data_IF_874940345927
#
_entry.id   IF_874940345927
#
_cell.length_a   1.000
_cell.length_b   1.000
_cell.length_c   1.000
_cell.angle_alpha   90.00
_cell.angle_beta   90.00
_cell.angle_gamma   90.00
#
_symmetry.space_group_name_H-M   'P 1'
#
loop_
_entity.id
_entity.type
_entity.pdbx_description
1 polymer ?
#
# COMPACT_ATOMS: atom_id res chain seq x y z
N UNK A 1 -25.70 -13.16 -27.05
CA UNK A 1 -25.19 -13.63 -26.31
C UNK A 1 -23.85 -12.25 -25.78
N UNK A 2 -23.25 -11.93 -27.27
CA UNK A 2 -21.76 -11.49 -26.83
C UNK A 2 -22.04 -10.20 -26.40
N UNK A 3 -22.99 -9.17 -26.62
CA UNK A 3 -23.69 -8.28 -26.66
C UNK A 3 -23.77 -7.93 -25.01
N UNK A 4 -23.97 -9.22 -24.21
CA UNK A 4 -24.37 -9.02 -22.65
C UNK A 4 -23.34 -8.80 -21.20
N UNK A 5 -22.00 -8.85 -22.27
CA UNK A 5 -20.54 -8.77 -21.15
C UNK A 5 -20.85 -7.54 -20.29
N UNK A 6 -20.90 -6.41 -20.91
CA UNK A 6 -21.07 -5.23 -20.12
C UNK A 6 -22.34 -4.77 -19.30
N UNK A 7 -23.31 -5.49 -19.50
CA UNK A 7 -24.39 -5.23 -18.27
C UNK A 7 -24.35 -6.50 -17.23
N UNK A 8 -23.04 -7.50 -17.43
CA UNK A 8 -23.31 -8.23 -16.11
C UNK A 8 -22.91 -6.81 -15.05
N UNK A 9 -22.26 -5.75 -15.33
CA UNK A 9 -22.09 -4.78 -14.14
C UNK A 9 -23.32 -3.94 -13.54
N UNK A 10 -24.57 -4.35 -13.60
CA UNK A 10 -25.67 -4.25 -13.33
C UNK A 10 -25.83 -5.54 -11.98
N UNK A 11 -25.32 -6.68 -12.28
CA UNK A 11 -24.82 -7.41 -11.14
C UNK A 11 -24.78 -7.31 -9.56
N UNK A 12 -25.49 -7.16 -8.16
CA UNK A 12 -24.35 -7.13 -7.24
C UNK A 12 -24.35 -8.54 -6.51
N UNK A 13 -23.52 -8.52 -7.32
CA UNK A 13 -22.61 -10.14 -6.76
C UNK A 13 -21.38 -9.47 -6.36
N UNK A 14 -20.96 -8.26 -6.10
CA UNK A 14 -19.47 -7.69 -5.78
C UNK A 14 -19.28 -7.52 -4.64
N UNK A 15 -18.52 -7.85 -3.52
CA UNK A 15 -18.56 -6.64 -2.38
C UNK A 15 -17.71 -5.87 -2.28
N UNK A 16 -16.89 -5.55 -3.68
CA UNK A 16 -16.08 -4.12 -4.06
C UNK A 16 -17.07 -3.26 -5.24
N UNK A 17 -16.14 -1.86 -4.83
CA UNK A 17 -16.69 -1.21 -5.80
C UNK A 17 -15.84 -1.51 -7.74
N UNK A 18 -16.61 -1.25 -8.51
CA UNK A 18 -16.86 -2.27 -9.66
C UNK A 18 -15.05 -2.08 -10.40
N UNK A 19 -14.29 -1.40 -10.45
CA UNK A 19 -13.26 -1.20 -10.67
C UNK A 19 -12.36 -2.14 -11.26
N UNK A 20 -12.45 -3.37 -10.30
CA UNK A 20 -11.56 -4.27 -10.44
C UNK A 20 -12.68 -5.29 -11.85
N UNK A 21 -13.89 -5.26 -11.22
CA UNK A 21 -14.95 -6.08 -12.32
C UNK A 21 -14.82 -5.41 -13.85
N UNK A 22 -14.30 -3.85 -14.12
CA UNK A 22 -14.21 -3.17 -15.15
C UNK A 22 -12.53 -4.25 -16.19
N UNK A 23 -11.67 -4.53 -15.47
CA UNK A 23 -11.00 -4.96 -15.89
C UNK A 23 -11.19 -6.76 -16.35
N UNK A 24 -11.85 -7.47 -15.92
CA UNK A 24 -12.64 -8.62 -16.22
C UNK A 24 -13.25 -8.23 -17.25
N UNK A 25 -14.16 -7.25 -16.90
CA UNK A 25 -15.35 -7.10 -18.59
C UNK A 25 -14.36 -6.88 -20.09
N UNK A 26 -13.20 -5.68 -19.81
CA UNK A 26 -12.51 -5.78 -20.39
C UNK A 26 -11.44 -6.68 -20.99
N UNK A 27 -11.13 -7.67 -20.38
CA UNK A 27 -10.39 -9.08 -20.57
C UNK A 27 -11.28 -9.80 -21.04
N UNK A 28 -12.42 -10.16 -21.03
CA UNK A 28 -13.73 -11.22 -21.88
C UNK A 28 -13.80 -10.65 -23.10
N UNK A 29 -14.23 -9.02 -23.53
CA UNK A 29 -13.56 -8.88 -24.72
C UNK A 29 -12.52 -8.74 -25.57
N UNK A 30 -11.52 -8.54 -25.18
CA UNK A 30 -9.74 -8.35 -25.70
C UNK A 30 -9.35 -10.41 -25.77
N UNK A 31 -9.93 -10.83 -25.19
CA UNK A 31 -9.78 -12.58 -25.08
C UNK A 31 -10.70 -13.24 -24.62
N UNK A 32 -11.54 -13.29 -25.72
CA UNK A 32 -13.00 -14.10 -25.76
C UNK A 32 -13.24 -15.84 -25.36
N UNK A 33 -11.96 -15.85 -25.81
CA UNK A 33 -11.84 -17.63 -25.95
C UNK A 33 -10.96 -17.93 -24.37
N UNK A 34 -10.62 -17.14 -23.72
CA UNK A 34 -9.75 -17.45 -22.70
C UNK A 34 -10.76 -17.68 -21.69
N UNK A 35 -10.07 -18.78 -20.51
CA UNK A 35 -11.26 -19.69 -19.98
C UNK A 35 -11.09 -18.63 -18.57
N UNK A 36 -12.13 -18.33 -17.80
CA UNK A 36 -12.27 -17.80 -16.57
C UNK A 36 -10.98 -17.58 -16.03
N UNK A 37 -10.55 -18.73 -14.73
CA UNK A 37 -9.68 -18.61 -14.38
C UNK A 37 -7.88 -18.37 -14.92
N UNK A 38 -7.86 -18.58 -16.02
CA UNK A 38 -6.80 -17.90 -16.69
C UNK A 38 -6.77 -16.53 -17.32
N UNK A 39 -7.96 -15.91 -17.06
CA UNK A 39 -8.60 -14.21 -17.13
C UNK A 39 -7.82 -13.80 -16.30
N UNK A 40 -8.63 -14.25 -15.03
CA UNK A 40 -8.45 -13.91 -14.01
C UNK A 40 -6.69 -13.86 -13.31
N UNK A 41 -5.75 -14.89 -13.62
CA UNK A 41 -4.77 -15.05 -13.35
C UNK A 41 -3.89 -14.55 -14.13
N UNK A 42 -4.03 -14.07 -15.64
CA UNK A 42 -3.23 -13.21 -16.52
C UNK A 42 -3.43 -11.51 -15.65
N UNK A 43 -4.81 -11.13 -15.36
CA UNK A 43 -5.08 -9.82 -14.91
C UNK A 43 -3.93 -9.80 -13.84
N UNK A 44 -3.90 -10.66 -12.84
CA UNK A 44 -2.86 -10.75 -11.70
C UNK A 44 -1.87 -10.30 -11.99
N UNK A 45 -1.00 -11.21 -13.12
CA UNK A 45 -0.01 -10.88 -13.80
C UNK A 45 0.71 -9.35 -14.58
N UNK A 46 -0.08 -9.00 -14.99
CA UNK A 46 -0.16 -7.59 -15.72
C UNK A 46 -0.54 -6.31 -14.59
N UNK A 47 -0.90 -6.64 -13.65
CA UNK A 47 -0.70 -6.11 -12.37
C UNK A 47 0.49 -5.90 -11.61
N UNK A 48 0.94 -7.18 -11.54
CA UNK A 48 2.43 -7.73 -11.09
C UNK A 48 3.31 -6.45 -12.08
N UNK A 49 3.17 -6.69 -13.07
CA UNK A 49 3.90 -6.44 -14.11
C UNK A 49 3.88 -4.60 -13.44
N UNK A 50 2.73 -4.14 -13.56
CA UNK A 50 2.65 -2.83 -13.19
C UNK A 50 3.21 -2.62 -11.83
N UNK A 51 3.41 -2.89 -10.96
CA UNK A 51 3.71 -2.80 -9.94
C UNK A 51 5.35 -2.80 -9.82
N UNK A 52 5.69 -3.95 -10.40
CA UNK A 52 7.18 -3.96 -10.97
C UNK A 52 7.74 -2.76 -11.49
N UNK A 53 6.93 -1.99 -12.12
CA UNK A 53 7.32 -0.55 -12.93
C UNK A 53 7.50 0.50 -12.02
N UNK A 54 6.09 0.02 -11.41
CA UNK A 54 6.34 1.35 -10.12
C UNK A 54 7.35 1.29 -9.22
N UNK A 55 8.47 0.09 -8.87
CA UNK A 55 9.04 -0.11 -8.00
C UNK A 55 10.21 0.91 -8.87
N UNK A 56 9.99 0.07 -9.90
CA UNK A 56 11.82 0.81 -10.87
C UNK A 56 11.84 2.26 -11.13
N UNK A 57 10.47 2.93 -11.09
CA UNK A 57 10.15 4.61 -11.00
C UNK A 57 10.70 5.22 -10.30
N UNK A 58 10.27 4.52 -8.46
CA UNK A 58 10.69 4.72 -7.77
C UNK A 58 12.31 4.96 -7.48
N UNK A 59 12.52 3.82 -7.60
CA UNK A 59 14.36 3.42 -6.83
C UNK A 59 15.06 3.97 -8.32
N UNK A 60 15.10 4.46 -9.85
CA UNK A 60 15.39 5.28 -10.90
C UNK A 60 15.54 6.56 -9.81
N UNK A 61 14.28 7.28 -9.74
CA UNK A 61 14.46 8.66 -9.38
C UNK A 61 14.87 8.96 -8.18
N UNK A 62 15.20 8.11 -7.34
CA UNK A 62 15.56 8.11 -5.97
C UNK A 62 17.32 8.48 -6.02
N UNK A 63 17.42 7.29 -7.13
CA UNK A 63 19.04 7.43 -7.25
C UNK A 63 19.38 8.47 -8.06
N UNK A 64 18.95 8.88 -9.31
CA UNK A 64 18.54 10.41 -9.76
C UNK A 64 19.35 11.75 -9.04
N UNK A 65 18.20 11.74 -8.02
CA UNK A 65 18.38 12.66 -6.99
C UNK A 65 19.42 13.09 -6.22
N UNK A 66 19.89 11.48 -5.84
CA UNK A 66 21.15 11.19 -5.03
C UNK A 66 22.69 11.81 -5.73
N UNK A 67 22.55 11.52 -7.00
CA UNK A 67 23.84 11.68 -8.03
C UNK A 67 23.57 13.19 -8.21
N UNK A 68 22.23 14.02 -8.40
CA UNK A 68 22.72 15.88 -8.52
C UNK A 68 22.87 16.01 -7.19
N UNK A 69 22.83 16.02 -6.19
CA UNK A 69 22.90 16.38 -4.72
C UNK A 69 24.59 15.76 -4.12
N UNK A 70 24.76 14.63 -4.72
CA UNK A 70 26.72 14.73 -4.74
C UNK A 70 27.22 15.82 -5.64
N UNK A 71 26.60 15.64 -6.78
CA UNK A 71 27.27 16.32 -7.85
C UNK A 71 27.25 18.17 -7.28
N UNK A 72 26.56 18.64 -6.54
CA UNK A 72 26.66 20.05 -6.29
C UNK A 72 27.04 19.86 -4.48
N UNK A 73 27.11 18.74 -4.27
CA UNK A 73 28.40 18.80 -2.61
C UNK A 73 30.06 18.61 -2.90
N UNK A 74 30.32 18.22 -4.28
CA UNK A 74 31.69 17.77 -4.66
C UNK A 74 32.49 19.01 -4.90
N UNK A 75 32.06 20.44 -4.60
CA UNK A 75 33.53 21.36 -4.58
C UNK A 75 34.76 21.09 -3.12
N UNK A 76 34.78 20.33 -2.78
CA UNK A 76 35.70 19.69 -1.15
C UNK A 76 36.17 17.87 -1.30
N UNK A 77 37.07 18.01 -1.66
CA UNK A 77 37.87 16.33 -1.19
C UNK A 77 38.01 15.15 -2.62
N UNK A 78 38.93 15.49 -3.09
CA UNK A 78 38.94 14.01 -3.76
C UNK A 78 40.16 13.67 -3.43
N UNK A 79 39.62 12.17 -1.91
CA UNK A 79 40.38 11.60 -1.32
C UNK A 79 39.32 10.52 -1.23
N UNK A 80 38.45 9.43 -1.46
CA UNK A 80 38.29 8.27 -1.06
C UNK A 80 37.70 7.05 -1.96
N UNK A 81 38.47 6.53 -2.66
CA UNK A 81 38.55 4.93 -3.57
C UNK A 81 38.87 4.19 -3.32
N UNK A 82 38.22 3.89 -1.66
CA UNK A 82 38.18 2.48 -1.36
C UNK A 82 37.05 2.23 -0.48
N UNK A 83 35.94 1.80 -1.35
CA UNK A 83 34.84 0.82 -1.18
C UNK A 83 34.45 0.21 -1.96
N UNK A 84 34.15 -1.24 -1.81
CA UNK A 84 33.94 -2.37 -2.65
C UNK A 84 33.05 -1.94 -3.41
N UNK A 85 32.68 -2.82 -4.85
CA UNK A 85 32.14 -2.16 -5.96
C UNK A 85 30.47 -2.09 -5.63
N UNK A 86 30.19 -1.80 -5.67
CA UNK A 86 28.57 -1.53 -5.75
C UNK A 86 28.06 -1.84 -6.73
N UNK A 87 27.24 -2.79 -7.22
CA UNK A 87 26.75 -2.78 -8.55
C UNK A 87 26.77 -1.46 -9.18
N UNK A 88 26.26 -1.41 -10.56
CA UNK A 88 26.53 -0.19 -10.66
C UNK A 88 25.45 0.13 -11.01
N UNK A 89 25.08 1.71 -10.74
CA UNK A 89 23.74 2.42 -10.58
C UNK A 89 23.09 1.79 -11.23
N UNK A 90 22.98 1.70 -12.41
CA UNK A 90 22.19 1.43 -13.64
C UNK A 90 21.10 0.27 -13.42
N UNK A 91 21.60 -1.25 -12.52
CA UNK A 91 21.02 -2.18 -12.24
C UNK A 91 20.15 -2.15 -11.21
N UNK A 92 20.26 -1.23 -10.40
CA UNK A 92 19.44 -1.24 -9.13
C UNK A 92 17.92 -1.40 -9.41
N UNK A 93 17.14 -0.61 -10.02
CA UNK A 93 15.82 0.01 -10.24
C UNK A 93 15.30 -1.50 -10.92
N UNK A 94 16.09 -2.09 -11.83
CA UNK A 94 15.87 -2.99 -12.29
C UNK A 94 15.65 -4.82 -11.64
N UNK A 95 16.92 -4.67 -10.09
CA UNK A 95 17.13 -5.56 -9.40
C UNK A 95 15.69 -5.63 -8.59
N UNK A 96 14.66 -4.07 -8.58
CA UNK A 96 13.73 -3.79 -7.48
C UNK A 96 12.85 -4.68 -8.07
N UNK A 97 12.59 -4.60 -9.35
CA UNK A 97 11.73 -4.43 -10.08
C UNK A 97 11.19 -6.75 -10.17
N UNK A 98 12.35 -7.02 -10.06
CA UNK A 98 12.89 -8.27 -10.62
C UNK A 98 12.31 -8.99 -9.21
N UNK A 99 12.88 -8.41 -8.06
CA UNK A 99 12.87 -9.02 -6.41
C UNK A 99 11.42 -8.57 -6.17
N UNK A 100 10.51 -7.75 -6.53
CA UNK A 100 9.05 -7.61 -6.58
C UNK A 100 8.61 -8.69 -7.11
N UNK A 101 8.64 -9.31 -8.46
CA UNK A 101 8.22 -10.36 -9.29
C UNK A 101 8.77 -11.57 -8.49
N UNK A 102 9.84 -11.64 -7.71
CA UNK A 102 10.19 -13.13 -7.51
C UNK A 102 9.68 -13.31 -5.89
N UNK A 103 8.72 -12.40 -5.05
CA UNK A 103 8.59 -11.97 -3.42
C UNK A 103 7.58 -13.04 -3.76
N UNK A 104 7.76 -14.23 -3.03
CA UNK A 104 6.60 -15.58 -2.78
C UNK A 104 5.02 -15.12 -3.11
N UNK A 105 4.77 -14.07 -2.02
CA UNK A 105 3.69 -13.62 -1.78
C UNK A 105 2.89 -12.96 -2.84
N UNK A 106 3.67 -12.55 -3.72
CA UNK A 106 3.47 -11.69 -4.96
C UNK A 106 2.99 -13.07 -5.90
N UNK A 107 3.81 -13.88 -6.14
CA UNK A 107 3.48 -15.06 -6.93
C UNK A 107 2.32 -15.91 -6.49
N UNK A 108 1.79 -16.34 -5.14
CA UNK A 108 0.81 -17.24 -4.47
C UNK A 108 -0.28 -15.83 -4.51
N UNK A 109 -0.18 -14.90 -4.89
CA UNK A 109 -1.16 -13.85 -4.23
C UNK A 109 -1.83 -13.91 -6.04
N UNK A 110 -0.93 -13.30 -6.73
CA UNK A 110 -1.39 -13.24 -8.31
C UNK A 110 -1.78 -14.62 -9.01
N UNK A 111 -1.01 -15.12 -8.99
CA UNK A 111 -0.45 -16.51 -9.89
C UNK A 111 -1.52 -17.59 -9.56
N UNK A 112 -1.12 -17.86 -7.74
CA UNK A 112 -1.93 -19.42 -7.83
C UNK A 112 -3.54 -19.36 -7.13
N UNK A 113 -3.72 -17.96 -6.37
CA UNK A 113 -4.83 -17.70 -5.77
C UNK A 113 -5.73 -16.74 -6.74
N UNK A 114 -5.20 -16.15 -7.75
CA UNK A 114 -5.78 -15.40 -8.16
C UNK A 114 -6.80 -13.96 -7.89
N UNK A 115 -5.97 -13.44 -6.90
CA UNK A 115 -6.36 -12.29 -6.37
C UNK A 115 -5.45 -11.29 -7.20
N UNK A 116 -6.20 -9.63 -6.65
CA UNK A 116 -6.10 -8.44 -7.19
C UNK A 116 -5.07 -7.78 -6.54
N UNK A 117 -4.53 -7.83 -5.76
CA UNK A 117 -4.01 -7.59 -4.24
C UNK A 117 -2.97 -5.95 -4.88
N UNK A 118 -1.96 -6.73 -5.69
CA UNK A 118 -1.31 -5.83 -6.45
C UNK A 118 -1.69 -4.37 -7.20
N UNK A 119 -3.28 -4.71 -7.78
CA UNK A 119 -3.85 -3.54 -8.55
C UNK A 119 -3.86 -2.45 -7.24
N UNK A 120 -4.29 -2.64 -6.32
CA UNK A 120 -4.58 -1.33 -5.35
C UNK A 120 -2.94 -1.09 -4.74
N UNK A 121 -2.24 -1.81 -4.53
CA UNK A 121 -1.13 -1.46 -3.83
C UNK A 121 -0.09 -1.25 -4.64
N UNK A 122 0.30 -1.29 -6.20
CA UNK A 122 0.42 -0.22 -7.33
C UNK A 122 -0.16 0.81 -7.28
N UNK A 123 -1.67 0.56 -7.23
CA UNK A 123 -1.76 2.28 -7.53
C UNK A 123 -1.69 3.04 -6.06
N UNK A 124 -1.51 2.47 -4.67
CA UNK A 124 -0.92 3.21 -3.53
C UNK A 124 0.50 3.53 -3.84
N UNK A 125 1.38 3.05 -4.69
CA UNK A 125 2.93 3.37 -4.94
C UNK A 125 2.51 4.36 -6.00
N UNK A 126 1.99 4.50 -6.83
CA UNK A 126 1.89 5.39 -7.76
C UNK A 126 1.52 6.94 -7.28
N UNK A 127 0.40 6.63 -6.54
CA UNK A 127 0.27 7.59 -5.53
C UNK A 127 0.68 8.07 -4.46
N UNK A 128 1.94 7.43 -4.21
CA UNK A 128 2.51 8.12 -2.96
C UNK A 128 3.64 8.94 -3.96
N UNK A 129 4.15 8.30 -5.04
CA UNK A 129 5.45 8.79 -6.21
C UNK A 129 4.81 9.98 -6.44
N UNK A 130 3.59 10.59 -6.71
CA UNK A 130 3.09 11.87 -7.27
C UNK A 130 2.90 12.61 -5.80
N UNK A 131 2.66 12.14 -4.34
CA UNK A 131 3.10 13.39 -3.58
C UNK A 131 4.08 13.54 -3.16
N UNK A 132 5.48 12.32 -3.64
CA UNK A 132 6.57 12.79 -3.34
C UNK A 132 7.60 13.39 -4.27
N UNK A 133 6.68 14.05 -5.47
CA UNK A 133 7.48 14.64 -6.65
C UNK A 133 6.93 15.60 -7.27
N UNK A 134 6.08 16.61 -6.47
CA UNK A 134 5.48 17.44 -6.86
C UNK A 134 3.96 17.71 -7.84
N UNK A 135 3.88 16.22 -8.01
CA UNK A 135 2.42 16.28 -8.47
C UNK A 135 0.82 15.48 -7.68
N UNK A 136 0.43 16.74 -6.53
CA UNK A 136 -0.33 16.07 -5.71
C UNK A 136 -1.67 15.33 -6.20
N UNK A 137 -1.92 16.39 -7.26
CA UNK A 137 -3.25 15.72 -8.05
C UNK A 137 -3.64 14.27 -8.27
N UNK A 138 -2.39 13.86 -9.24
CA UNK A 138 -1.91 12.85 -9.95
C UNK A 138 -1.82 11.72 -8.44
N UNK A 139 -0.98 12.13 -7.61
CA UNK A 139 -0.60 11.38 -6.42
C UNK A 139 -2.02 10.99 -5.39
N UNK A 140 -2.98 12.20 -5.88
CA UNK A 140 -4.33 11.42 -5.18
C UNK A 140 -5.40 10.70 -5.91
N UNK A 141 -4.86 11.04 -7.18
CA UNK A 141 -5.92 9.99 -8.35
C UNK A 141 -5.29 8.68 -7.89
N UNK A 142 -3.91 8.37 -8.18
CA UNK A 142 -3.65 7.28 -7.62
C UNK A 142 -3.97 6.61 -6.23
N UNK A 143 -3.77 7.14 -5.37
CA UNK A 143 -4.61 6.71 -4.31
C UNK A 143 -6.01 6.23 -4.42
N UNK A 144 -6.60 6.94 -4.71
CA UNK A 144 -8.13 7.20 -4.99
C UNK A 144 -8.69 5.61 -5.92
N UNK A 145 -7.84 5.42 -6.83
CA UNK A 145 -8.05 4.93 -8.20
C UNK A 145 -7.45 3.03 -7.25
N UNK A 146 -6.54 3.28 -6.12
CA UNK A 146 -6.28 2.35 -5.15
C UNK A 146 -7.45 1.55 -4.33
N UNK A 147 -8.08 2.66 -3.89
CA UNK A 147 -9.50 2.96 -2.43
C UNK A 147 -10.51 2.06 -3.58
N UNK A 148 -10.83 2.54 -5.09
CA UNK A 148 -11.75 1.62 -6.02
C UNK A 148 -11.55 0.29 -6.29
N UNK A 149 -9.72 0.49 -6.47
CA UNK A 149 -9.52 -1.65 -6.59
C UNK A 149 -10.07 -2.05 -5.13
N UNK A 150 -9.50 -1.56 -4.20
CA UNK A 150 -9.82 -2.96 -3.02
C UNK A 150 -9.83 -0.89 -1.38
N UNK A 151 -10.34 -1.88 -0.59
CA UNK A 151 -10.82 -0.20 0.56
C UNK A 151 -9.69 -0.45 1.26
N UNK A 152 -8.48 -1.82 1.28
CA UNK A 152 -7.19 -1.68 1.78
C UNK A 152 -6.51 -0.68 1.70
N UNK A 153 -6.51 -0.02 0.51
CA UNK A 153 -5.51 0.90 0.11
C UNK A 153 -6.30 2.45 1.45
N UNK A 154 -7.52 1.97 1.90
CA UNK A 154 -7.39 3.37 2.94
C UNK A 154 -6.55 3.61 3.80
N UNK A 155 -6.03 2.03 4.74
CA UNK A 155 -4.49 2.36 5.84
C UNK A 155 -3.52 3.31 5.28
N UNK A 156 -3.40 3.81 3.94
CA UNK A 156 -2.28 4.83 3.43
C UNK A 156 -2.81 6.42 3.55
N UNK A 157 -4.37 6.35 4.02
CA UNK A 157 -4.78 7.80 4.54
C UNK A 157 -4.72 8.57 5.42
N UNK A 158 -4.80 8.39 6.64
CA UNK A 158 -4.20 8.56 7.59
C UNK A 158 -3.28 9.43 7.32
N UNK A 159 -2.07 9.26 6.31
CA UNK A 159 -0.91 10.01 5.61
C UNK A 159 -1.12 11.25 4.85
N UNK A 160 -2.38 11.21 4.40
CA UNK A 160 -2.80 12.64 3.97
C UNK A 160 -2.89 13.51 4.60
N UNK A 161 -3.41 13.21 6.08
CA UNK A 161 -3.51 14.43 6.83
C UNK A 161 -2.75 14.75 7.58
N UNK A 162 -1.83 14.07 7.60
CA UNK A 162 -0.07 14.62 7.91
C UNK A 162 0.41 15.28 7.15
N UNK A 163 0.33 14.96 5.43
CA UNK A 163 0.81 15.78 4.14
C UNK A 163 -0.19 17.14 4.38
N UNK A 164 -1.58 17.20 4.66
CA UNK A 164 -2.07 18.83 4.48
C UNK A 164 -2.28 19.45 5.72
N UNK A 165 -1.57 18.98 7.28
CA UNK A 165 -1.21 20.01 8.16
C UNK A 165 0.53 20.21 8.21
N UNK A 166 0.91 19.75 7.49
CA UNK A 166 2.90 19.61 7.25
C UNK A 166 2.93 21.36 6.63
N UNK A 167 3.69 22.26 6.71
CA UNK A 167 4.07 23.41 6.99
C UNK A 167 4.42 23.70 5.14
N UNK A 168 5.10 22.79 4.92
CA UNK A 168 6.03 22.93 3.63
C UNK A 168 5.49 21.81 2.85
N UNK A 169 4.03 21.20 2.97
CA UNK A 169 3.37 19.84 2.16
C UNK A 169 3.00 20.20 0.86
N UNK A 170 3.30 20.05 -0.31
CA UNK A 170 2.66 20.02 -1.61
C UNK A 170 1.43 20.21 -1.95
N UNK A 171 0.87 19.28 -1.19
CA UNK A 171 -0.52 18.93 -0.92
C UNK A 171 -1.13 19.98 -0.04
N UNK A 172 -2.29 20.68 -0.67
CA UNK A 172 -3.17 21.38 -0.39
C UNK A 172 -4.67 21.13 -0.31
N UNK A 173 -5.22 22.08 0.43
CA UNK A 173 -6.74 21.27 0.87
C UNK A 173 -8.01 21.45 -0.71
N UNK A 174 -7.32 22.90 -1.17
CA UNK A 174 -7.88 22.45 -2.89
C UNK A 174 -7.40 21.33 -3.89
N UNK A 175 -6.84 20.65 -2.89
CA UNK A 175 -6.44 19.21 -3.86
C UNK A 175 -7.28 18.48 -3.85
N UNK A 176 -7.98 18.29 -2.48
CA UNK A 176 -9.06 17.25 -2.21
C UNK A 176 -10.16 17.04 -2.81
N UNK A 177 -10.83 18.29 -3.90
CA UNK A 177 -11.71 17.28 -4.63
C UNK A 177 -11.58 16.74 -5.49
N UNK A 178 -10.10 16.39 -5.70
CA UNK A 178 -9.69 14.77 -6.79
C UNK A 178 -10.37 13.86 -6.11
N UNK A 179 -9.94 13.76 -5.02
CA UNK A 179 -10.73 12.40 -4.01
C UNK A 179 -12.55 11.88 -4.87
N UNK A 180 -12.93 12.92 -4.16
CA UNK A 180 -14.55 12.40 -4.79
C UNK A 180 -14.89 12.59 -6.15
N UNK A 181 -14.24 13.09 -6.80
CA UNK A 181 -14.16 13.31 -8.59
C UNK A 181 -13.30 11.62 -9.21
N UNK A 182 -12.38 11.67 -8.67
CA UNK A 182 -11.99 10.96 -9.25
C UNK A 182 -12.82 9.29 -8.70
N UNK A 183 -13.13 8.99 -7.81
CA UNK A 183 -14.13 8.11 -6.73
C UNK A 183 -15.51 7.98 -7.70
N UNK A 184 -16.35 9.02 -7.64
CA UNK A 184 -17.31 9.28 -8.61
C UNK A 184 -17.17 8.66 -10.27
N UNK A 185 -16.29 8.94 -11.04
CA UNK A 185 -15.77 8.70 -12.18
C UNK A 185 -15.86 7.09 -12.10
N UNK A 186 -14.88 6.63 -11.60
CA UNK A 186 -15.16 5.40 -11.12
C UNK A 186 -16.29 4.23 -11.07
N UNK A 187 -17.32 5.05 -10.71
CA UNK A 187 -18.81 4.33 -10.34
C UNK A 187 -19.70 4.60 -11.90
N UNK A 188 -19.16 5.62 -12.63
CA UNK A 188 -20.18 5.20 -14.02
C UNK A 188 -20.35 4.35 -14.83
N UNK A 189 -19.39 3.49 -15.26
CA UNK A 189 -19.78 2.84 -15.81
C UNK A 189 -20.81 1.81 -15.49
N UNK A 190 -20.03 1.60 -14.17
CA UNK A 190 -21.46 0.29 -13.59
C UNK A 190 -22.77 1.24 -13.73
N UNK A 191 -23.07 2.63 -13.16
CA UNK A 191 -24.11 3.04 -13.25
C UNK A 191 -24.59 3.28 -14.65
N UNK A 192 -23.97 3.63 -15.65
CA UNK A 192 -24.46 3.43 -16.89
C UNK A 192 -25.14 2.02 -17.21
N UNK A 193 -24.72 0.84 -17.25
CA UNK A 193 -24.71 -0.39 -17.32
C UNK A 193 -26.04 -0.83 -16.43
N UNK A 194 -26.97 0.30 -15.49
CA UNK A 194 -27.87 0.25 -14.50
C UNK A 194 -27.79 -0.46 -13.04
N UNK A 195 -26.93 -0.34 -12.50
CA UNK A 195 -26.00 -0.81 -11.35
C UNK A 195 -26.73 0.68 -10.50
N UNK A 196 -27.57 0.18 -9.61
CA UNK A 196 -28.12 1.38 -8.87
C UNK A 196 -26.98 2.17 -7.76
N UNK A 197 -27.17 3.68 -7.98
CA UNK A 197 -26.44 4.58 -7.33
C UNK A 197 -26.10 4.40 -5.69
N UNK A 198 -27.25 4.24 -4.61
CA UNK A 198 -26.83 3.73 -3.85
C UNK A 198 -26.11 2.61 -3.57
N UNK A 199 -26.27 1.63 -4.00
CA UNK A 199 -25.59 0.07 -3.85
C UNK A 199 -24.22 0.55 -4.25
N UNK A 200 -23.70 1.11 -5.23
CA UNK A 200 -22.37 1.43 -5.59
C UNK A 200 -21.76 2.53 -4.46
N UNK A 201 -22.40 3.54 -4.12
CA UNK A 201 -21.63 4.52 -3.04
C UNK A 201 -21.94 3.78 -1.58
N UNK A 202 -22.41 2.46 -1.46
CA UNK A 202 -22.61 1.97 0.25
C UNK A 202 -21.67 0.76 0.24
N UNK A 203 -21.17 0.50 -1.07
CA UNK A 203 -20.19 -0.94 -1.25
C UNK A 203 -19.38 -1.51 0.18
N UNK A 204 -18.84 -0.23 0.40
CA UNK A 204 -17.78 -0.18 1.63
C UNK A 204 -18.43 -0.60 2.76
N UNK A 205 -19.38 -0.21 3.46
CA UNK A 205 -20.38 0.10 4.03
C UNK A 205 -21.08 -1.71 4.31
N UNK A 206 -21.50 -2.48 3.25
CA UNK A 206 -21.52 -3.26 3.04
C UNK A 206 -20.79 -4.12 3.48
N UNK A 207 -19.63 -3.85 2.92
CA UNK A 207 -18.20 -4.64 3.00
C UNK A 207 -17.74 -5.02 4.48
N UNK A 208 -17.79 -4.07 4.95
CA UNK A 208 -17.65 -3.82 6.49
C UNK A 208 -18.62 -4.74 7.46
N UNK A 209 -19.79 -4.67 6.94
CA UNK A 209 -20.77 -6.03 7.93
C UNK A 209 -21.19 -7.08 7.36
N UNK A 210 -19.97 -7.35 6.10
CA UNK A 210 -20.16 -8.66 5.97
C UNK A 210 -19.92 -10.24 6.91
N UNK A 211 -19.12 -10.01 7.61
CA UNK A 211 -18.04 -10.42 8.73
C UNK A 211 -18.80 -9.76 10.16
N UNK A 212 -18.86 -10.75 10.80
CA UNK A 212 -19.20 -10.79 11.89
C UNK A 212 -17.98 -11.58 13.05
N UNK A 213 -16.64 -11.88 12.75
CA UNK A 213 -15.40 -11.99 13.49
C UNK A 213 -14.80 -10.87 13.53
N UNK A 214 -13.57 -11.04 14.53
CA UNK A 214 -12.59 -9.68 14.93
C UNK A 214 -11.41 -10.14 13.96
N UNK A 215 -10.92 -11.33 13.66
CA UNK A 215 -9.93 -11.32 12.56
C UNK A 215 -10.19 -12.90 11.75
N UNK A 216 -9.99 -12.57 10.67
CA UNK A 216 -10.33 -13.80 9.22
C UNK A 216 -8.48 -14.17 9.08
N UNK A 217 -7.91 -14.98 9.82
CA UNK A 217 -6.66 -15.52 9.43
C UNK A 217 -5.68 -14.32 9.44
N UNK A 218 -6.13 -12.73 9.97
CA UNK A 218 -4.84 -11.73 9.91
C UNK A 218 -3.93 -12.02 11.28
N UNK A 219 -2.97 -11.46 11.33
CA UNK A 219 -1.57 -11.93 12.44
C UNK A 219 -2.26 -10.37 13.19
N UNK A 220 -3.37 -10.64 13.84
CA UNK A 220 -3.84 -9.00 14.65
C UNK A 220 -4.08 -8.98 15.95
N UNK A 221 -4.13 -8.23 16.50
CA UNK A 221 -4.00 -8.44 18.67
C UNK A 221 -4.89 -9.22 18.55
N UNK A 222 -6.24 -9.37 17.81
CA UNK A 222 -7.50 -10.26 17.97
C UNK A 222 -7.08 -11.58 18.27
N UNK A 223 -5.92 -12.15 17.78
CA UNK A 223 -5.44 -13.78 17.97
C UNK A 223 -5.15 -14.04 19.43
N UNK A 224 -5.49 -13.19 20.33
CA UNK A 224 -5.38 -13.49 21.33
C UNK A 224 -6.19 -13.35 22.58
N UNK A 225 -8.01 -13.13 21.58
CA UNK A 225 -8.95 -12.78 22.18
C UNK A 225 -10.19 -13.59 21.78
N UNK A 226 -10.34 -15.00 21.19
CA UNK A 226 -10.56 -15.57 20.37
C UNK A 226 -12.02 -15.65 20.83
N UNK A 227 -12.28 -15.47 22.42
CA UNK A 227 -14.05 -15.58 22.91
C UNK A 227 -14.31 -14.23 23.01
N UNK A 228 -13.56 -13.28 23.06
CA UNK A 228 -14.10 -12.06 23.29
C UNK A 228 -15.99 -11.59 22.97
N UNK A 229 -16.38 -10.56 23.67
CA UNK A 229 -17.37 -10.31 22.63
C UNK A 229 -17.25 -9.39 21.58
N UNK A 230 -17.82 -9.96 20.22
CA UNK A 230 -17.66 -8.86 19.32
C UNK A 230 -17.63 -7.83 19.06
N UNK A 231 -19.06 -7.03 19.89
CA UNK A 231 -19.26 -6.03 19.61
C UNK A 231 -18.79 -5.10 20.02
N UNK A 232 -18.51 -5.42 21.60
CA UNK A 232 -17.17 -4.25 22.30
C UNK A 232 -16.11 -4.40 21.84
N UNK A 233 -15.22 -5.82 21.66
CA UNK A 233 -14.13 -5.32 21.45
C UNK A 233 -13.65 -4.89 19.60
N UNK A 234 -15.10 -4.85 18.61
CA UNK A 234 -14.67 -4.01 17.05
C UNK A 234 -14.81 -2.39 17.68
N UNK A 235 -15.96 -2.34 18.87
CA UNK A 235 -15.63 -0.48 19.28
C UNK A 235 -14.40 -0.38 19.71
N UNK A 236 -13.62 -1.04 20.82
CA UNK A 236 -12.42 -0.90 21.13
C UNK A 236 -11.38 -0.58 20.23
N UNK A 237 -11.51 -1.60 19.70
CA UNK A 237 -10.44 -1.65 18.41
C UNK A 237 -10.52 -0.54 17.38
N UNK A 238 -11.54 -0.20 16.73
CA UNK A 238 -12.02 1.04 16.11
C UNK A 238 -11.57 2.81 17.00
N UNK A 239 -11.72 2.32 18.25
CA UNK A 239 -11.64 3.91 19.02
C UNK A 239 -10.17 3.97 19.38
N UNK A 240 -9.42 2.65 19.57
CA UNK A 240 -7.75 2.28 19.72
C UNK A 240 -6.98 2.84 18.38
N UNK A 241 -7.22 2.18 17.44
CA UNK A 241 -6.85 2.46 16.16
C UNK A 241 -7.39 3.85 15.75
N UNK A 242 -8.22 4.30 15.95
CA UNK A 242 -8.00 5.78 15.54
C UNK A 242 -7.53 6.53 16.66
N UNK A 243 -7.49 6.25 17.74
CA UNK A 243 -6.99 7.08 18.88
C UNK A 243 -5.51 7.50 18.78
N UNK A 244 -5.00 6.34 18.65
CA UNK A 244 -3.29 5.96 18.01
C UNK A 244 -3.10 6.38 16.55
N UNK A 245 -3.94 6.26 16.14
CA UNK A 245 -3.75 7.32 14.65
C UNK A 245 -3.46 8.35 14.06
N UNK A 246 -4.44 9.38 15.37
CA UNK A 246 -4.43 10.35 14.96
C UNK A 246 -3.17 11.23 16.21
N UNK A 247 -2.91 10.31 17.70
CA UNK A 247 -1.48 10.42 17.76
C UNK A 247 -0.10 10.81 17.40
N UNK A 248 -0.49 9.66 16.35
CA UNK A 248 0.86 9.38 15.42
C UNK A 248 0.73 10.90 14.36
N UNK A 249 -0.85 10.99 13.87
CA UNK A 249 -0.78 12.00 12.83
C UNK A 249 -0.13 13.82 13.39
N UNK A 250 -0.29 13.51 15.02
CA UNK A 250 -0.39 14.93 15.51
C UNK A 250 1.23 14.67 15.90
N UNK A 251 1.78 13.80 16.12
CA UNK A 251 3.68 13.50 16.23
C UNK A 251 4.22 13.88 14.88
N UNK A 252 3.64 13.82 13.80
CA UNK A 252 4.67 13.44 13.07
C UNK A 252 4.29 15.03 12.19
N UNK A 253 3.32 15.48 12.13
CA UNK A 253 3.04 17.10 11.82
C UNK A 253 3.54 17.60 12.55
N UNK A 254 4.06 17.86 13.79
CA UNK A 254 4.99 18.34 14.91
C UNK A 254 6.73 18.70 14.42
N UNK A 255 6.63 17.09 14.18
CA UNK A 255 8.04 16.96 13.39
C UNK A 255 8.80 17.27 12.46
N UNK A 256 8.02 16.91 11.41
CA UNK A 256 8.67 17.07 10.19
C UNK A 256 7.55 18.14 9.46
N UNK A 257 8.36 19.22 8.73
CA UNK A 257 7.72 20.28 8.03
C UNK A 257 7.87 19.68 6.77
N UNK A 258 8.10 18.35 6.01
CA UNK A 258 7.78 17.94 5.19
C UNK A 258 8.86 17.15 5.32
N UNK A 259 8.28 16.02 4.57
CA UNK A 259 8.89 14.60 4.34
C UNK A 259 9.63 14.61 2.68
N UNK A 260 10.64 13.73 2.89
CA UNK A 260 11.66 13.34 2.22
C UNK A 260 10.80 12.05 1.88
N UNK A 261 10.95 11.50 0.30
CA UNK A 261 10.43 10.73 -0.23
C UNK A 261 11.05 9.33 0.38
N UNK A 262 11.87 8.88 0.94
CA UNK A 262 12.23 7.54 1.85
C UNK A 262 10.97 7.74 3.17
N UNK A 263 11.02 8.88 3.73
CA UNK A 263 10.26 9.19 4.96
C UNK A 263 8.72 8.88 4.40
N UNK A 264 8.36 9.95 3.47
CA UNK A 264 6.56 9.29 3.28
C UNK A 264 6.71 8.00 3.20
N UNK A 265 7.61 7.31 2.20
CA UNK A 265 7.21 5.62 1.91
C UNK A 265 7.17 4.81 3.34
N UNK A 266 8.14 5.02 4.55
CA UNK A 266 8.60 4.76 5.31
C UNK A 266 6.60 5.10 6.33
N UNK A 267 6.75 6.12 6.81
CA UNK A 267 4.82 6.63 7.21
C UNK A 267 3.97 5.88 6.67
N UNK A 268 3.79 5.63 5.48
CA UNK A 268 2.84 4.92 4.73
C UNK A 268 2.78 3.66 5.17
N UNK A 269 4.28 2.85 4.96
CA UNK A 269 4.50 1.72 5.83
C UNK A 269 4.33 1.40 6.86
N UNK A 270 4.19 2.57 7.82
CA UNK A 270 3.86 2.16 9.24
C UNK A 270 2.98 2.66 9.85
N UNK A 271 1.74 2.99 9.10
CA UNK A 271 0.12 2.65 8.60
C UNK A 271 0.01 2.00 8.30
N UNK A 272 0.46 0.78 7.44
CA UNK A 272 0.13 0.07 6.59
C UNK A 272 0.18 -1.23 7.58
N UNK A 273 1.06 -1.46 8.44
CA UNK A 273 1.51 -2.00 9.49
C UNK A 273 0.29 -2.25 10.83
N UNK A 274 0.37 -1.15 11.13
CA UNK A 274 -0.38 -0.40 11.74
C UNK A 274 -1.76 -1.06 11.96
N UNK A 275 -2.47 -0.42 11.30
CA UNK A 275 -4.05 -0.25 10.75
C UNK A 275 -4.75 -1.91 11.24
N UNK A 276 -3.80 -2.65 9.83
CA UNK A 276 -4.33 -4.68 10.12
C UNK A 276 -3.95 -5.46 11.13
N UNK A 277 -3.07 -4.76 12.39
CA UNK A 277 -2.99 -5.35 13.15
C UNK A 277 -3.72 -4.90 14.25
N UNK A 278 -4.12 -3.67 14.04
CA UNK A 278 -4.84 -3.08 15.75
C UNK A 278 -6.56 -3.21 15.16
N UNK A 279 -6.56 -3.23 13.52
CA UNK A 279 -8.21 -2.96 13.54
C UNK A 279 -8.89 -4.15 13.40
N UNK A 280 -10.34 -4.31 13.35
CA UNK A 280 -10.69 -6.22 13.77
C UNK A 280 -11.41 -6.27 12.23
N UNK A 281 -11.62 -7.54 12.07
CA UNK A 281 -12.12 -7.73 10.63
C UNK A 281 -11.30 -7.96 9.68
N UNK A 282 -9.73 -8.20 10.30
CA UNK A 282 -8.63 -7.81 8.80
C UNK A 282 -8.57 -9.51 8.74
N UNK A 283 -8.00 -9.16 7.20
CA UNK A 283 -7.69 -10.65 6.80
C UNK A 283 -6.37 -10.76 6.74
N UNK A 284 -6.11 -12.23 6.48
CA UNK A 284 -5.00 -12.91 6.37
C UNK A 284 -4.15 -11.96 4.98
N UNK A 285 -4.56 -11.55 4.09
CA UNK A 285 -3.97 -11.15 3.01
C UNK A 285 -3.70 -9.02 3.16
N UNK A 286 -4.25 -8.50 4.16
CA UNK A 286 -3.96 -7.34 4.48
C UNK A 286 -2.79 -6.72 4.59
N UNK A 287 -1.57 -7.43 4.75
CA UNK A 287 -0.30 -6.77 4.65
C UNK A 287 0.25 -6.79 3.23
N UNK A 288 -0.52 -7.01 2.50
CA UNK A 288 0.39 -7.09 1.17
C UNK A 288 0.58 -5.97 0.24
N UNK A 289 0.09 -4.46 0.46
CA UNK A 289 0.52 -3.27 0.46
C UNK A 289 1.57 -3.25 1.17
N UNK A 290 1.90 -3.12 2.39
CA UNK A 290 2.99 -3.41 3.29
C UNK A 290 4.12 -3.89 2.81
N UNK A 291 3.97 -5.26 2.19
CA UNK A 291 5.32 -5.66 1.82
C UNK A 291 5.86 -5.21 0.89
N UNK A 292 5.30 -4.08 -0.13
CA UNK A 292 5.56 -3.79 -1.43
C UNK A 292 6.02 -2.54 -1.11
N UNK A 293 5.15 -2.03 0.20
CA UNK A 293 6.06 -0.58 0.25
C UNK A 293 7.34 -0.35 0.89
N UNK A 294 7.84 -2.23 2.19
CA UNK A 294 8.80 -2.46 2.68
C UNK A 294 9.68 -2.42 1.91
N UNK A 295 9.61 -3.54 0.59
CA UNK A 295 10.58 -3.89 -0.30
C UNK A 295 10.70 -2.57 -1.27
N UNK A 296 9.95 -1.74 -1.13
CA UNK A 296 10.69 -0.43 -2.25
C UNK A 296 11.47 0.61 -1.14
N UNK A 297 11.27 0.73 0.33
CA UNK A 297 11.95 1.62 1.08
C UNK A 297 12.95 0.76 1.33
N UNK A 298 13.48 -0.62 1.44
CA UNK A 298 14.28 -1.26 1.34
C UNK A 298 15.37 -0.91 0.56
N UNK A 299 14.83 -0.71 -0.78
CA UNK A 299 16.17 -0.12 -1.75
C UNK A 299 16.45 1.44 -1.82
N UNK A 300 15.80 2.28 -1.03
CA UNK A 300 15.89 3.46 -0.52
C UNK A 300 16.95 3.25 0.46
N UNK A 301 16.83 2.46 1.53
CA UNK A 301 17.43 2.41 2.94
C UNK A 301 17.65 0.82 3.43
N UNK A 302 18.64 0.50 3.01
CA UNK A 302 19.21 -1.03 3.22
C UNK A 302 18.56 -1.65 4.41
N UNK A 303 19.17 -0.80 5.69
CA UNK A 303 18.75 -1.26 7.12
C UNK A 303 17.15 -1.58 7.03
N UNK A 304 16.17 -1.28 6.08
CA UNK A 304 14.99 -1.58 6.30
C UNK A 304 14.99 -3.19 5.69
N UNK A 305 15.96 -3.66 4.78
CA UNK A 305 15.56 -4.66 4.51
C UNK A 305 15.28 -5.75 5.20
N UNK A 306 15.31 -6.53 6.24
CA UNK A 306 15.01 -7.50 7.45
C UNK A 306 13.53 -7.03 7.71
N UNK A 307 13.01 -5.52 7.71
CA UNK A 307 11.82 -5.33 7.50
C UNK A 307 10.77 -6.05 6.71
N UNK A 308 11.36 -5.69 5.46
CA UNK A 308 11.12 -5.88 4.12
C UNK A 308 10.96 -7.94 4.59
N UNK A 309 12.03 -8.51 4.52
CA UNK A 309 12.45 -9.83 4.30
C UNK A 309 11.07 -10.38 5.49
N UNK A 310 10.88 -10.03 7.26
CA UNK A 310 9.94 -9.82 7.80
C UNK A 310 8.54 -10.29 7.55
N UNK A 311 8.28 -8.80 7.21
CA UNK A 311 6.79 -8.70 6.35
C UNK A 311 6.62 -9.66 5.76
N UNK A 312 6.95 -10.22 4.89
CA UNK A 312 7.07 -11.01 3.57
C UNK A 312 6.69 -12.17 4.12
N UNK A 313 7.75 -12.25 5.39
CA UNK A 313 7.61 -14.32 6.21
C UNK A 313 5.86 -13.78 6.58
N UNK A 314 5.87 -13.01 7.05
CA UNK A 314 4.59 -12.88 8.38
C UNK A 314 3.45 -12.82 7.47
N UNK A 315 3.13 -12.28 6.39
CA UNK A 315 2.28 -12.48 5.41
C UNK A 315 1.94 -13.61 4.90
N UNK A 316 3.23 -14.30 4.33
CA UNK A 316 3.13 -15.73 3.42
C UNK A 316 2.57 -16.44 5.25
N UNK A 317 3.47 -16.32 5.72
CA UNK A 317 2.85 -17.57 7.47
C UNK A 317 1.15 -16.93 7.59
N UNK A 318 0.49 -16.05 7.02
CA UNK A 318 -0.62 -15.94 7.56
C UNK A 318 -1.84 -16.03 6.31
N UNK A 319 -1.12 -16.49 5.04
CA UNK A 319 -1.80 -17.33 3.68
C UNK A 319 -1.90 -18.75 3.98
N UNK A 320 -0.89 -19.49 5.34
CA UNK A 320 -0.92 -20.87 5.25
C UNK A 320 -2.56 -21.76 5.75
N UNK A 321 -3.55 -21.08 6.61
CA UNK A 321 -4.68 -21.23 7.38
C UNK A 321 -5.46 -21.73 5.92
N UNK A 322 -5.69 -20.70 5.03
CA UNK A 322 -6.44 -20.41 3.85
C UNK A 322 -6.16 -21.90 2.85
N UNK A 323 -4.45 -21.30 2.47
CA UNK A 323 -4.12 -21.91 1.16
C UNK A 323 -4.01 -23.93 1.66
N UNK A 324 -3.80 -24.21 2.99
CA UNK A 324 -2.83 -25.23 3.14
C UNK A 324 -4.07 -26.46 4.33
N UNK A 325 -4.87 -25.30 4.41
CA UNK A 325 -5.95 -25.56 5.77
C UNK A 325 -5.54 -25.80 7.42
N UNK A 326 -4.59 -25.08 7.38
CA UNK A 326 -3.14 -25.76 8.75
C UNK A 326 -2.62 -24.19 9.07
N UNK A 327 -2.21 -24.30 10.45
CA UNK A 327 -0.82 -22.94 10.67
C UNK A 327 -0.36 -23.69 10.29
N UNK A 328 0.86 -22.96 9.47
CA UNK A 328 2.76 -23.36 9.53
C UNK A 328 3.13 -22.69 11.00
N UNK A 329 2.61 -21.68 10.71
CA UNK A 329 3.42 -20.68 12.11
C UNK A 329 2.52 -20.15 13.04
N UNK A 330 2.19 -19.99 14.63
CA UNK A 330 0.92 -20.10 14.85
C UNK A 330 0.70 -18.43 14.61
N UNK A 331 -0.80 -18.20 14.50
CA UNK A 331 -1.33 -17.05 13.76
C UNK A 331 -0.82 -16.18 15.16
N UNK A 332 -0.77 -16.23 16.34
CA UNK A 332 -0.26 -15.03 17.65
C UNK A 332 1.19 -15.07 17.36
N UNK A 333 2.26 -15.76 17.41
CA UNK A 333 3.33 -15.32 16.93
C UNK A 333 3.62 -14.54 15.75
N UNK A 334 2.80 -14.67 14.48
CA UNK A 334 3.10 -13.95 13.60
C UNK A 334 2.39 -12.36 13.84
N UNK A 335 1.31 -12.35 14.70
CA UNK A 335 1.18 -10.92 15.07
C UNK A 335 2.12 -10.29 16.36
N UNK A 336 2.81 -11.26 17.10
CA UNK A 336 3.87 -10.59 17.82
C UNK A 336 5.07 -10.38 16.75
N UNK A 337 5.26 -10.65 15.82
CA UNK A 337 6.50 -10.76 15.04
C UNK A 337 5.96 -8.97 13.79
N UNK A 338 4.62 -9.17 13.89
CA UNK A 338 3.94 -8.40 13.34
C UNK A 338 4.30 -6.74 13.98
N UNK A 339 3.96 -7.00 15.36
CA UNK A 339 4.00 -5.69 16.13
C UNK A 339 5.19 -5.60 16.89
N UNK A 340 6.19 -6.18 16.71
CA UNK A 340 7.83 -5.94 16.68
C UNK A 340 8.55 -5.31 15.58
N UNK A 341 8.25 -5.70 14.11
CA UNK A 341 8.22 -4.71 13.10
C UNK A 341 7.96 -3.59 12.70
N UNK A 342 6.48 -3.02 13.43
CA UNK A 342 5.49 -2.02 13.37
C UNK A 342 6.34 -1.24 14.53
N UNK A 343 6.88 -1.54 15.32
CA UNK A 343 7.06 -0.73 17.00
C UNK A 343 8.72 -0.25 15.83
N UNK A 344 9.52 -1.41 15.16
CA UNK A 344 10.70 -0.92 14.46
C UNK A 344 10.51 0.17 13.87
N UNK A 345 10.00 -0.18 12.85
CA UNK A 345 9.61 0.97 11.76
C UNK A 345 9.11 2.45 12.39
N UNK A 346 7.89 2.43 12.97
CA UNK A 346 7.64 3.68 14.10
C UNK A 346 8.96 4.04 15.09
N UNK A 347 9.58 3.66 15.50
CA UNK A 347 10.54 3.98 16.82
C UNK A 347 11.55 4.95 15.94
N UNK A 348 12.20 4.61 14.19
CA UNK A 348 13.06 4.63 13.07
C UNK A 348 12.43 6.50 13.26
N UNK A 349 11.29 6.20 12.70
CA UNK A 349 10.65 7.68 12.26
C UNK A 349 9.67 8.57 13.34
N UNK A 350 9.90 7.70 14.60
CA UNK A 350 9.92 8.86 15.85
C UNK A 350 11.05 9.21 16.66
N UNK A 351 11.97 8.70 16.88
CA UNK A 351 13.29 8.97 17.00
C UNK A 351 14.25 9.83 16.90
N UNK A 352 15.08 10.21 17.76
CA UNK A 352 15.71 11.73 17.40
C UNK A 352 16.33 11.71 16.20
N UNK A 353 15.96 13.40 15.62
CA UNK A 353 16.40 13.50 14.07
C UNK A 353 17.96 14.04 14.33
N UNK A 354 18.71 13.27 13.89
CA UNK A 354 20.02 13.20 13.25
C UNK A 354 19.93 14.50 12.81
N UNK A 355 21.38 15.45 13.57
CA UNK A 355 21.99 16.63 12.89
C UNK A 355 22.18 16.56 11.60
N UNK A 356 21.92 15.41 10.45
CA UNK A 356 22.14 15.95 8.94
C UNK A 356 20.83 16.17 8.69
N UNK A 357 19.98 15.47 9.27
CA UNK A 357 18.42 15.46 8.73
C UNK A 357 17.91 17.30 8.78
N UNK A 358 18.41 17.83 9.83
CA UNK A 358 17.96 19.18 10.03
C UNK A 358 18.55 20.35 8.62
N UNK A 359 19.82 20.01 8.54
CA UNK A 359 20.63 20.94 8.09
C UNK A 359 19.64 20.54 6.30
N UNK A 360 18.97 19.65 5.62
CA UNK A 360 18.41 19.69 4.27
C UNK A 360 16.92 20.17 5.07
N UNK A 361 16.29 20.12 5.93
CA UNK A 361 15.06 20.76 6.35
C UNK A 361 15.03 22.29 6.03
N UNK A 362 16.22 22.88 6.58
CA UNK A 362 16.90 24.50 6.40
C UNK A 362 17.00 24.97 5.21
N UNK A 363 17.42 24.43 4.03
CA UNK A 363 17.78 25.20 2.81
C UNK A 363 16.49 25.55 1.91
N UNK A 364 16.24 26.75 2.08
CA UNK A 364 15.59 26.99 1.11
C UNK A 364 15.95 26.77 -0.21
N UNK A 365 14.75 26.15 -0.92
CA UNK A 365 15.19 26.28 -2.39
C UNK A 365 14.90 27.76 -3.29
N UNK A 366 16.02 28.46 -3.66
CA UNK A 366 16.11 29.35 -4.11
C UNK A 366 15.47 28.87 -5.54
#
# INVERSE_FOLDING_TARGET
QANDRFFVLQEDFFNYNPTYVYLLVLWSYLFPQMGALTAVKSIGVVLDLAGAYWIFRWVSRGMNQRSIDRAGSSTTNVTDRTSPAQPPLRSRPAIAAVTLLLTPTVILNSSYWGQCDMGYSMAVLAGLYGLSYGAPRWGLVGLTLGLALKLQAVFTYPLLAVLLLQPRSSLRWSHLWVIPVTYLATLVPAAIAGHPWLHLLTVYWRQFNTYDRLTLNAPSIYQWFPQADYTAFTRLGLLLSASLTLALIWHLVRRYDRFTPPQLLQAALGFNLLLPWLLPKMHDRYLFSAEVLALTLAFFRPRFLPVAIATVVISLGSYAPYLLGREIIPLRGLAIGLGVVGIGVWRDLLGPVSQVNRFQQKTPES
#
